data_IF_757953667112
#
_entry.id   IF_757953667112
#
_cell.length_a   1.000
_cell.length_b   1.000
_cell.length_c   1.000
_cell.angle_alpha   90.00
_cell.angle_beta   90.00
_cell.angle_gamma   90.00
#
_symmetry.space_group_name_H-M   'P 1'
#
loop_
_entity.id
_entity.type
_entity.pdbx_description
1 polymer ?
#
# COMPACT_ATOMS: atom_id res chain seq x y z
N UNK A 1 -0.70 -38.77 -58.66
CA UNK A 1 0.53 -37.90 -59.20
C UNK A 1 0.86 -37.32 -57.37
N UNK A 2 1.60 -37.74 -57.07
CA UNK A 2 2.19 -37.01 -55.92
C UNK A 2 2.68 -35.33 -56.52
N UNK A 3 2.98 -34.73 -55.47
CA UNK A 3 4.10 -33.44 -55.17
C UNK A 3 4.97 -33.90 -54.75
N UNK A 4 6.18 -33.39 -54.97
CA UNK A 4 7.78 -33.84 -53.87
C UNK A 4 8.11 -33.14 -52.95
N UNK A 5 8.83 -33.35 -51.93
CA UNK A 5 9.30 -32.80 -51.32
C UNK A 5 10.41 -31.82 -51.32
N UNK A 6 10.47 -30.69 -51.78
CA UNK A 6 12.07 -30.07 -51.52
C UNK A 6 12.50 -29.99 -50.26
N UNK A 7 13.49 -30.18 -50.06
CA UNK A 7 14.63 -30.19 -49.24
C UNK A 7 15.13 -29.14 -49.12
N UNK A 8 14.92 -27.88 -48.02
CA UNK A 8 16.33 -26.95 -48.40
C UNK A 8 17.69 -27.10 -47.58
N UNK A 9 18.59 -26.75 -48.10
CA UNK A 9 19.92 -27.00 -48.06
C UNK A 9 20.66 -25.31 -47.40
N UNK A 10 20.68 -25.70 -46.42
CA UNK A 10 21.40 -24.41 -45.33
C UNK A 10 22.71 -24.23 -45.96
N UNK A 11 22.91 -23.03 -46.30
CA UNK A 11 24.14 -22.32 -46.82
C UNK A 11 25.29 -22.29 -45.74
N UNK A 12 26.48 -23.19 -46.40
CA UNK A 12 27.53 -23.18 -45.20
C UNK A 12 28.38 -21.92 -45.20
N UNK A 13 28.04 -20.46 -45.17
CA UNK A 13 28.81 -19.46 -45.47
C UNK A 13 27.72 -18.83 -43.99
N UNK A 14 26.49 -18.98 -43.97
CA UNK A 14 25.63 -18.51 -42.65
C UNK A 14 26.20 -18.88 -41.56
N UNK A 15 26.24 -20.82 -41.35
CA UNK A 15 26.60 -21.43 -40.70
C UNK A 15 27.55 -21.25 -39.96
N UNK A 16 28.94 -20.54 -40.77
CA UNK A 16 30.01 -20.82 -40.26
C UNK A 16 29.96 -19.05 -39.30
N UNK A 17 29.09 -18.35 -39.87
CA UNK A 17 29.66 -16.65 -39.42
C UNK A 17 28.51 -16.88 -38.05
N UNK A 18 27.71 -18.02 -38.09
CA UNK A 18 27.00 -17.90 -36.78
C UNK A 18 27.94 -18.58 -35.39
N UNK A 19 28.51 -19.10 -35.94
CA UNK A 19 29.53 -19.96 -35.24
C UNK A 19 30.74 -19.00 -34.67
N UNK A 20 31.00 -18.13 -35.57
CA UNK A 20 32.18 -17.60 -35.33
C UNK A 20 31.40 -16.47 -34.26
N UNK A 21 30.32 -15.82 -34.36
CA UNK A 21 29.35 -14.92 -33.43
C UNK A 21 29.75 -15.56 -32.51
N UNK A 22 28.87 -17.05 -32.08
CA UNK A 22 28.75 -17.48 -30.60
C UNK A 22 30.48 -17.28 -30.56
N UNK A 23 31.60 -17.69 -30.89
CA UNK A 23 32.81 -18.29 -30.25
C UNK A 23 32.94 -16.54 -30.10
N UNK A 24 32.75 -15.82 -30.42
CA UNK A 24 33.41 -14.23 -30.00
C UNK A 24 32.38 -13.94 -28.78
N UNK A 25 31.19 -14.33 -28.68
CA UNK A 25 30.65 -13.89 -27.49
C UNK A 25 31.24 -15.30 -25.89
N UNK A 26 31.09 -15.94 -26.07
CA UNK A 26 32.09 -17.14 -25.28
C UNK A 26 32.77 -16.30 -24.97
N UNK A 27 34.11 -15.78 -25.40
CA UNK A 27 35.67 -15.21 -25.36
C UNK A 27 35.14 -13.92 -24.72
N UNK A 28 33.93 -12.63 -24.77
CA UNK A 28 33.96 -12.08 -24.01
C UNK A 28 33.11 -12.19 -22.75
N UNK A 29 32.80 -13.26 -22.44
CA UNK A 29 31.95 -14.06 -21.51
C UNK A 29 32.74 -14.21 -20.36
N UNK A 30 33.82 -15.14 -20.97
CA UNK A 30 35.22 -15.82 -20.17
C UNK A 30 36.09 -14.67 -19.66
N UNK A 31 36.11 -13.44 -20.68
CA UNK A 31 37.09 -12.43 -20.09
C UNK A 31 36.24 -11.53 -19.50
N UNK A 32 34.98 -11.36 -19.45
CA UNK A 32 34.25 -10.73 -18.15
C UNK A 32 34.38 -11.55 -17.00
N UNK A 33 34.34 -13.01 -16.68
CA UNK A 33 34.42 -13.55 -15.72
C UNK A 33 35.97 -13.75 -14.94
N UNK A 34 36.72 -13.76 -15.85
CA UNK A 34 38.26 -13.54 -14.94
C UNK A 34 38.56 -12.28 -14.74
N UNK A 35 37.94 -11.01 -15.24
CA UNK A 35 37.74 -9.88 -14.54
C UNK A 35 37.04 -9.35 -13.43
N UNK A 36 36.24 -10.34 -13.75
CA UNK A 36 35.74 -10.51 -11.87
C UNK A 36 36.25 -11.13 -10.73
N UNK A 37 36.85 -12.40 -11.85
CA UNK A 37 37.71 -12.78 -10.38
C UNK A 37 38.79 -12.31 -9.95
N UNK A 38 39.31 -11.81 -10.86
CA UNK A 38 40.72 -10.89 -10.59
C UNK A 38 40.28 -9.58 -9.58
N UNK A 39 38.86 -8.96 -9.82
CA UNK A 39 38.25 -8.15 -8.77
C UNK A 39 38.40 -8.49 -7.27
N UNK A 40 37.81 -9.94 -7.67
CA UNK A 40 37.36 -10.61 -6.02
C UNK A 40 38.80 -10.74 -5.51
N UNK A 41 39.83 -11.23 -5.80
CA UNK A 41 41.39 -11.68 -5.76
C UNK A 41 41.36 -10.25 -5.13
N UNK A 42 41.09 -9.02 -5.53
CA UNK A 42 41.94 -7.64 -5.85
C UNK A 42 41.19 -6.90 -4.24
N UNK A 43 39.87 -7.52 -4.18
CA UNK A 43 39.44 -7.34 -2.98
C UNK A 43 39.55 -8.01 -1.38
N UNK A 44 39.94 -9.65 -1.88
CA UNK A 44 40.64 -10.44 -0.89
C UNK A 44 41.60 -10.17 -0.43
N UNK A 45 42.57 -9.70 -1.02
CA UNK A 45 44.10 -9.32 -0.82
C UNK A 45 44.23 -8.14 -0.19
N UNK A 46 43.11 -6.71 -0.97
CA UNK A 46 42.98 -5.31 0.01
C UNK A 46 42.51 -5.64 1.42
N UNK A 47 41.21 -6.90 1.46
CA UNK A 47 40.76 -7.15 2.85
C UNK A 47 41.54 -7.65 3.92
N UNK A 48 42.73 -8.38 3.41
CA UNK A 48 43.59 -8.86 4.30
C UNK A 48 44.84 -7.97 4.70
N UNK A 49 45.25 -7.16 3.66
CA UNK A 49 46.46 -6.19 4.03
C UNK A 49 45.13 -5.50 5.38
N UNK A 50 44.32 -4.85 4.78
CA UNK A 50 43.78 -4.48 5.84
C UNK A 50 42.92 -4.69 7.78
N UNK A 51 43.21 -5.90 7.18
CA UNK A 51 43.25 -7.38 8.95
C UNK A 51 44.31 -7.15 9.50
N UNK A 52 45.92 -7.07 8.60
CA UNK A 52 46.75 -7.29 9.23
C UNK A 52 47.72 -5.99 9.50
N UNK A 53 46.91 -4.71 8.82
CA UNK A 53 47.05 -3.39 9.69
C UNK A 53 46.27 -3.70 10.67
N UNK A 54 45.12 -3.84 11.10
CA UNK A 54 44.41 -3.75 12.29
C UNK A 54 45.14 -4.70 13.01
N UNK A 55 45.11 -5.40 12.85
CA UNK A 55 45.92 -6.48 13.97
C UNK A 55 47.25 -6.04 14.65
N UNK A 56 47.87 -5.44 14.39
CA UNK A 56 49.59 -4.77 14.76
C UNK A 56 48.89 -3.42 15.55
N UNK A 57 47.87 -3.16 15.82
CA UNK A 57 47.32 -1.55 16.16
C UNK A 57 46.35 -1.95 17.24
N UNK A 58 46.16 -3.01 18.19
CA UNK A 58 44.63 -2.83 18.98
C UNK A 58 45.31 -4.23 19.63
N UNK A 59 46.35 -3.81 20.87
CA UNK A 59 46.47 -4.60 22.08
C UNK A 59 45.62 -3.57 22.64
N UNK A 60 44.25 -4.03 23.51
CA UNK A 60 43.09 -3.76 23.71
C UNK A 60 41.79 -4.23 23.53
N UNK A 61 41.80 -5.41 23.40
CA UNK A 61 40.99 -6.80 23.11
C UNK A 61 39.34 -6.24 24.14
N UNK A 62 38.58 -5.69 23.68
CA UNK A 62 37.41 -5.10 24.18
C UNK A 62 35.93 -6.35 23.52
N UNK A 63 35.53 -6.94 24.00
CA UNK A 63 34.76 -7.79 23.24
C UNK A 63 33.22 -6.83 23.25
N UNK A 64 32.41 -7.03 22.16
CA UNK A 64 31.36 -5.88 22.00
C UNK A 64 29.95 -6.61 23.13
N UNK A 65 30.26 -7.85 23.38
CA UNK A 65 29.60 -9.02 24.38
C UNK A 65 29.74 -8.45 25.89
N UNK A 66 30.99 -7.67 26.27
CA UNK A 66 30.91 -7.72 27.15
C UNK A 66 30.23 -6.44 28.12
N UNK A 67 29.35 -5.63 27.08
CA UNK A 67 28.66 -4.55 27.13
C UNK A 67 26.71 -5.26 27.07
N UNK A 68 26.65 -5.95 26.78
CA UNK A 68 25.63 -6.55 26.88
C UNK A 68 25.34 -6.48 27.85
N UNK A 69 23.72 -5.88 28.00
CA UNK A 69 22.91 -6.03 29.82
C UNK A 69 23.07 -7.87 30.21
N UNK A 70 23.66 -7.22 31.79
CA UNK A 70 23.82 -8.70 31.94
C UNK A 70 22.55 -9.10 32.18
N UNK A 71 22.47 -10.74 31.94
CA UNK A 71 20.43 -11.42 31.79
C UNK A 71 19.70 -10.80 32.89
N UNK A 72 18.97 -9.36 32.26
CA UNK A 72 18.15 -8.46 33.27
C UNK A 72 17.09 -9.53 32.74
N UNK A 73 16.09 -9.80 34.19
CA UNK A 73 14.89 -10.50 33.69
C UNK A 73 13.91 -10.05 32.88
N UNK A 74 13.32 -10.53 32.19
CA UNK A 74 12.17 -9.64 31.42
C UNK A 74 11.40 -8.77 32.04
N UNK A 75 10.97 -7.42 31.81
CA UNK A 75 10.07 -6.43 32.52
C UNK A 75 11.12 -5.77 33.75
N UNK A 76 12.34 -6.44 34.38
CA UNK A 76 13.23 -5.65 35.46
C UNK A 76 13.66 -4.64 34.98
N UNK A 77 14.60 -3.47 35.95
CA UNK A 77 15.08 -2.45 35.67
C UNK A 77 16.25 -2.62 35.34
N UNK A 78 16.61 -2.18 34.36
CA UNK A 78 18.39 -2.81 33.72
C UNK A 78 19.21 -2.46 35.34
N UNK A 79 20.20 -3.78 35.26
CA UNK A 79 21.21 -3.60 35.83
C UNK A 79 22.07 -2.66 35.19
N UNK A 80 22.95 -1.95 35.62
CA UNK A 80 23.52 -0.60 34.79
C UNK A 80 25.30 -1.16 35.09
N UNK A 81 25.66 -1.64 34.24
CA UNK A 81 27.12 -1.24 34.52
C UNK A 81 27.76 -0.61 34.98
N UNK A 82 28.67 -0.83 35.82
CA UNK A 82 29.76 0.92 36.72
C UNK A 82 30.61 0.78 35.71
N UNK A 83 30.86 0.49 34.69
CA UNK A 83 32.21 0.98 33.50
C UNK A 83 31.26 0.71 32.49
N UNK A 84 31.78 2.33 31.90
CA UNK A 84 31.40 3.11 30.86
C UNK A 84 31.88 2.83 29.54
N UNK A 85 30.98 1.71 28.94
CA UNK A 85 31.97 1.72 27.29
C UNK A 85 32.58 2.60 26.67
N UNK A 86 33.37 2.34 25.84
CA UNK A 86 34.28 3.04 25.23
C UNK A 86 33.48 3.95 24.29
N UNK A 87 32.17 3.13 23.54
CA UNK A 87 31.49 3.60 22.43
C UNK A 87 30.03 3.23 23.10
N UNK A 88 28.78 4.21 22.54
CA UNK A 88 27.54 3.79 22.36
C UNK A 88 26.96 2.93 21.47
N UNK A 89 26.58 1.85 22.62
CA UNK A 89 25.96 1.22 21.65
C UNK A 89 24.18 0.63 21.75
N UNK A 90 23.38 1.34 20.96
CA UNK A 90 21.86 1.59 21.18
C UNK A 90 21.25 0.58 21.65
N UNK A 91 21.98 -0.45 20.89
CA UNK A 91 21.04 -2.22 21.45
C UNK A 91 21.40 -2.31 22.50
N UNK A 92 22.52 -2.19 22.71
CA UNK A 92 22.89 -2.69 24.31
C UNK A 92 21.68 -1.92 25.26
N UNK A 93 21.89 -0.29 24.83
CA UNK A 93 21.53 0.37 25.94
C UNK A 93 19.93 0.29 25.70
N UNK A 94 19.11 0.22 25.05
CA UNK A 94 17.66 -0.52 24.73
C UNK A 94 17.56 -1.55 25.20
N UNK A 95 18.28 -2.51 25.57
CA UNK A 95 17.61 -3.80 25.54
C UNK A 95 17.24 -3.67 27.09
N UNK A 96 16.09 -4.13 27.63
CA UNK A 96 15.14 -4.11 28.67
C UNK A 96 14.75 -2.87 29.45
N UNK A 97 14.67 -2.07 28.80
CA UNK A 97 14.24 -1.03 28.93
C UNK A 97 12.81 -0.84 29.04
N UNK A 98 12.57 -0.70 27.80
CA UNK A 98 10.93 -1.06 27.34
C UNK A 98 10.49 -1.74 28.05
N UNK A 99 10.21 -3.13 28.42
CA UNK A 99 9.56 -4.06 28.90
C UNK A 99 9.34 -3.42 30.57
N UNK A 100 10.56 -3.00 30.71
CA UNK A 100 10.28 -2.46 32.00
C UNK A 100 9.44 -1.42 32.35
N UNK A 101 9.05 -0.55 31.82
CA UNK A 101 8.91 0.35 31.10
C UNK A 101 6.69 0.28 31.46
N UNK A 102 6.59 -0.82 30.51
CA UNK A 102 5.41 -1.44 30.47
C UNK A 102 5.28 -1.98 31.68
N UNK A 103 5.69 -2.94 32.31
CA UNK A 103 5.69 -3.54 33.41
C UNK A 103 5.40 -2.43 34.82
N UNK A 104 6.11 -1.15 34.71
CA UNK A 104 5.80 -0.87 36.16
C UNK A 104 4.79 0.17 35.67
N UNK A 105 4.16 0.61 34.21
CA UNK A 105 2.93 1.47 34.34
C UNK A 105 3.09 2.41 33.95
N UNK A 106 4.44 3.11 33.42
CA UNK A 106 4.28 4.44 33.62
C UNK A 106 3.92 5.04 32.47
N UNK A 107 3.00 4.15 31.28
CA UNK A 107 2.33 4.98 30.09
C UNK A 107 0.99 4.95 30.72
N UNK A 108 0.70 4.43 32.02
CA UNK A 108 -0.49 4.76 32.21
C UNK A 108 -1.44 5.89 32.26
N UNK A 109 -2.41 6.43 31.80
CA UNK A 109 -3.34 7.73 32.59
C UNK A 109 -3.57 7.42 33.49
N UNK A 110 -3.89 8.21 34.87
CA UNK A 110 -4.96 8.13 35.75
C UNK A 110 -5.64 8.71 35.71
N UNK A 111 -7.31 8.07 35.55
CA UNK A 111 -8.51 8.76 35.31
C UNK A 111 -9.19 9.30 36.59
N UNK A 112 -8.04 9.35 37.63
CA UNK A 112 -8.87 9.90 38.69
C UNK A 112 -7.73 11.48 39.17
N UNK A 113 -6.51 11.33 38.08
CA UNK A 113 -5.81 12.13 38.83
C UNK A 113 -6.36 13.57 38.82
N UNK A 114 -5.86 14.77 39.58
CA UNK A 114 -6.03 16.22 39.64
C UNK A 114 -4.74 16.40 38.99
N UNK A 115 -3.80 16.23 37.91
CA UNK A 115 -3.33 17.23 37.17
C UNK A 115 -4.01 17.24 35.70
N UNK A 116 -3.68 18.30 35.24
CA UNK A 116 -4.03 18.80 33.79
C UNK A 116 -4.37 17.70 33.12
N UNK A 117 -4.94 17.64 32.24
CA UNK A 117 -5.21 16.01 31.07
C UNK A 117 -4.62 16.41 29.88
N UNK A 118 -3.69 15.69 29.66
CA UNK A 118 -3.13 16.06 27.86
C UNK A 118 -3.36 14.95 27.18
N UNK A 119 -4.02 14.62 25.88
CA UNK A 119 -4.95 13.39 25.49
C UNK A 119 -3.78 13.35 23.76
N UNK A 120 -3.47 12.77 23.44
CA UNK A 120 -3.05 12.04 22.00
C UNK A 120 -3.99 10.62 21.60
N UNK A 121 -4.38 10.88 20.81
CA UNK A 121 -5.09 9.97 20.12
C UNK A 121 -4.03 8.89 18.65
N UNK A 122 -3.20 7.89 19.01
CA UNK A 122 -1.87 7.53 18.00
C UNK A 122 -3.17 7.48 16.52
N UNK A 123 -3.09 8.09 15.59
CA UNK A 123 -3.20 7.29 14.34
C UNK A 123 -3.08 6.01 13.90
N UNK A 124 -4.19 5.55 14.37
CA UNK A 124 -4.28 3.83 14.32
C UNK A 124 -3.80 3.76 12.80
N UNK A 125 -2.87 2.74 12.62
CA UNK A 125 -2.27 2.08 11.52
C UNK A 125 -2.59 1.06 11.27
N UNK A 126 -3.34 1.05 9.74
CA UNK A 126 -4.06 0.28 9.55
C UNK A 126 -2.80 -1.50 9.16
N UNK A 127 -4.00 -2.15 9.47
CA UNK A 127 -3.56 -3.49 9.60
C UNK A 127 -3.14 -4.22 8.55
N UNK A 128 -2.35 -3.70 7.07
CA UNK A 128 -1.92 -4.32 5.76
C UNK A 128 -0.60 -4.50 5.63
N UNK A 129 -0.22 -4.46 7.08
CA UNK A 129 1.87 -5.25 6.91
C UNK A 129 2.13 -4.20 7.91
N UNK A 130 3.49 -4.48 7.77
CA UNK A 130 4.53 -3.76 8.78
C UNK A 130 4.63 -2.20 8.76
N UNK A 131 4.86 -1.58 9.66
CA UNK A 131 5.01 -0.03 9.86
C UNK A 131 6.44 0.53 8.97
N UNK A 132 6.13 1.62 8.16
CA UNK A 132 7.04 2.27 7.33
C UNK A 132 8.00 3.77 8.15
N UNK A 133 8.81 4.45 7.69
CA UNK A 133 9.55 5.07 7.98
C UNK A 133 8.89 6.55 8.47
N UNK A 134 7.77 6.89 7.43
CA UNK A 134 6.97 7.52 7.82
C UNK A 134 5.51 7.33 9.26
N UNK A 135 5.40 6.21 9.21
CA UNK A 135 4.64 6.11 10.86
C UNK A 135 5.94 6.01 12.06
N UNK A 136 7.34 5.58 11.63
CA UNK A 136 7.66 5.87 12.76
C UNK A 136 8.30 7.97 12.94
N UNK A 137 8.14 8.41 12.19
CA UNK A 137 8.56 10.13 11.90
C UNK A 137 7.03 10.29 12.92
N UNK A 138 5.59 9.95 12.71
CA UNK A 138 4.48 10.23 13.34
C UNK A 138 4.35 9.87 14.62
N UNK A 139 5.03 8.55 15.11
CA UNK A 139 5.18 8.29 16.41
C UNK A 139 6.57 9.32 17.16
N UNK A 140 6.90 8.97 16.57
CA UNK A 140 8.53 10.15 17.17
C UNK A 140 7.94 11.47 17.74
N UNK A 141 7.07 12.18 17.39
CA UNK A 141 6.73 13.64 17.08
C UNK A 141 5.85 13.61 18.32
N UNK A 142 4.47 12.89 17.82
CA UNK A 142 3.79 11.96 19.20
C UNK A 142 3.96 11.87 20.12
N UNK A 143 5.05 11.11 20.27
CA UNK A 143 5.72 10.42 21.69
C UNK A 143 6.72 11.46 22.19
N UNK A 144 7.23 12.19 21.53
CA UNK A 144 7.97 13.48 21.95
C UNK A 144 7.08 14.48 23.32
N UNK A 145 5.92 14.99 22.44
CA UNK A 145 5.06 15.90 22.73
C UNK A 145 4.45 15.31 23.87
N UNK A 146 4.32 13.77 24.27
CA UNK A 146 3.66 13.04 25.14
C UNK A 146 4.74 12.99 26.68
N UNK A 147 5.66 12.57 25.97
CA UNK A 147 6.70 12.52 27.02
C UNK A 147 7.18 14.30 27.95
N UNK A 148 6.76 15.15 27.02
CA UNK A 148 7.42 16.43 27.47
C UNK A 148 5.86 16.99 28.40
N UNK A 149 5.00 16.78 28.06
CA UNK A 149 3.44 16.84 28.58
C UNK A 149 3.68 16.28 29.92
N UNK A 150 4.15 14.49 29.83
CA UNK A 150 4.01 14.11 31.21
C UNK A 150 5.19 14.67 32.19
N UNK A 151 6.04 15.32 31.52
CA UNK A 151 7.72 15.26 32.50
C UNK A 151 6.86 17.09 32.83
N UNK A 152 6.29 17.57 32.33
CA UNK A 152 5.89 19.14 32.88
C UNK A 152 4.64 19.46 33.31
N UNK A 153 4.39 17.86 34.29
CA UNK A 153 3.41 17.56 35.09
C UNK A 153 1.95 17.54 34.95
N UNK A 154 1.46 17.25 33.60
CA UNK A 154 0.07 16.88 33.34
C UNK A 154 0.00 14.89 33.14
N UNK A 155 -0.78 15.26 33.34
CA UNK A 155 -1.68 13.28 33.16
C UNK A 155 -1.90 13.20 31.65
N UNK A 156 -1.05 12.71 31.05
CA UNK A 156 -0.71 12.49 29.26
C UNK A 156 -1.03 11.04 29.27
N UNK A 157 -2.05 10.85 28.26
CA UNK A 157 -2.50 10.14 27.59
C UNK A 157 -1.84 9.93 26.30
N UNK A 158 -1.83 8.88 26.27
CA UNK A 158 -1.25 8.57 24.46
C UNK A 158 -2.31 7.28 24.21
N UNK A 159 -3.31 7.65 23.37
CA UNK A 159 -4.13 6.41 22.82
C UNK A 159 -3.73 5.36 22.05
N UNK A 160 -3.42 4.06 22.03
CA UNK A 160 -2.66 2.98 20.77
C UNK A 160 -3.90 2.39 20.27
N UNK A 161 -4.26 2.45 18.91
CA UNK A 161 -4.80 1.57 18.31
C UNK A 161 -4.50 1.07 17.01
N UNK A 162 -4.98 0.52 16.34
CA UNK A 162 -4.81 0.18 14.81
C UNK A 162 -6.54 -0.27 14.03
N UNK A 163 -6.39 0.14 12.89
CA UNK A 163 -7.44 0.41 11.86
C UNK A 163 -7.38 -0.90 11.01
N UNK A 164 -8.56 -1.48 11.13
CA UNK A 164 -9.04 -2.73 9.98
C UNK A 164 -9.05 -2.70 8.75
N UNK A 165 -8.85 -1.02 8.56
CA UNK A 165 -8.81 -0.69 7.02
C UNK A 165 -9.64 -1.17 5.60
N UNK A 166 -10.81 -1.63 6.22
CA UNK A 166 -11.91 -1.89 4.85
C UNK A 166 -11.10 -2.61 3.80
N UNK A 167 -11.23 -1.74 2.86
CA UNK A 167 -11.48 -2.21 1.92
C UNK A 167 -9.74 -2.60 1.38
N UNK A 168 -8.39 -1.81 1.78
CA UNK A 168 -7.18 -2.03 1.78
C UNK A 168 -6.72 -3.40 2.40
N UNK A 169 -7.49 -3.87 3.86
CA UNK A 169 -6.93 -4.91 4.27
C UNK A 169 -7.73 -6.24 3.11
N UNK A 170 -9.03 -5.98 2.60
CA UNK A 170 -9.12 -7.05 2.01
C UNK A 170 -8.54 -7.14 0.74
N UNK A 171 -8.27 -6.60 0.05
CA UNK A 171 -7.36 -6.39 -0.99
C UNK A 171 -5.76 -6.84 -1.33
N UNK A 172 -5.12 -7.09 0.34
CA UNK A 172 -4.08 -7.01 0.40
C UNK A 172 -4.09 -9.02 0.88
N UNK A 173 -5.36 -8.95 1.39
CA UNK A 173 -5.50 -10.85 1.75
C UNK A 173 -5.85 -11.69 0.38
N UNK A 174 -7.18 -11.02 -0.30
CA UNK A 174 -7.80 -11.57 -1.66
C UNK A 174 -5.88 -12.15 -2.44
N UNK A 175 -4.65 -10.80 -2.32
CA UNK A 175 -3.87 -10.68 -2.98
C UNK A 175 -2.52 -12.00 -2.74
N UNK A 176 -2.77 -12.22 -1.29
CA UNK A 176 -2.02 -13.40 -0.16
C UNK A 176 -2.69 -14.71 -0.90
N UNK A 177 -4.22 -14.86 -0.51
CA UNK A 177 -4.81 -16.37 -1.12
C UNK A 177 -4.85 -16.45 -2.43
N UNK A 178 -4.59 -15.32 -3.44
CA UNK A 178 -4.28 -15.42 -4.89
C UNK A 178 -3.15 -15.83 -5.27
N UNK A 179 -2.14 -15.64 -5.18
CA UNK A 179 -0.20 -16.29 -4.37
C UNK A 179 -0.13 -17.54 -4.06
N UNK A 180 -0.45 -17.35 -2.79
CA UNK A 180 -0.69 -18.76 -2.08
C UNK A 180 -1.46 -19.90 -2.81
N UNK A 181 -2.50 -20.02 -2.68
CA UNK A 181 -3.30 -20.57 -3.19
C UNK A 181 -3.89 -20.78 -4.61
N UNK A 182 -3.87 -19.67 -5.28
CA UNK A 182 -4.46 -19.81 -6.44
C UNK A 182 -5.62 -19.36 -6.70
N UNK A 183 -6.67 -19.01 -5.90
CA UNK A 183 -7.82 -19.18 -5.63
C UNK A 183 -7.99 -17.33 -5.33
N UNK A 184 -9.86 -17.33 -5.75
CA UNK A 184 -10.07 -15.89 -5.35
C UNK A 184 -11.45 -15.53 -4.01
N UNK A 185 -11.53 -14.50 -3.69
CA UNK A 185 -12.60 -14.51 -2.62
C UNK A 185 -14.22 -15.34 -2.62
N UNK A 186 -14.26 -15.07 -4.12
CA UNK A 186 -15.70 -15.91 -4.17
C UNK A 186 -15.56 -17.70 -4.21
N UNK A 187 -14.03 -18.05 -4.08
CA UNK A 187 -13.92 -19.60 -4.20
C UNK A 187 -13.90 -19.90 -2.79
N UNK A 188 -13.56 -18.98 -1.42
CA UNK A 188 -13.64 -18.92 -0.11
C UNK A 188 -14.94 -19.15 0.32
N UNK A 189 -15.80 -18.41 -0.38
CA UNK A 189 -17.12 -17.56 0.65
C UNK A 189 -16.83 -16.68 1.99
N UNK A 190 -17.86 -16.19 2.25
CA UNK A 190 -18.04 -14.66 2.87
C UNK A 190 -16.80 -15.64 4.15
N UNK A 191 -17.73 -16.53 5.12
CA UNK A 191 -16.92 -17.16 6.38
C UNK A 191 -15.64 -17.47 6.21
N UNK A 192 -15.18 -17.81 5.28
CA UNK A 192 -13.57 -18.67 5.24
C UNK A 192 -12.88 -17.07 4.95
N UNK A 193 -13.48 -16.65 4.36
CA UNK A 193 -12.36 -15.22 3.74
C UNK A 193 -12.70 -14.48 5.02
N UNK A 194 -13.26 -14.12 5.85
CA UNK A 194 -13.38 -13.13 7.36
C UNK A 194 -12.57 -14.04 8.26
N UNK A 195 -12.38 -15.25 8.30
CA UNK A 195 -10.98 -16.12 9.38
C UNK A 195 -10.13 -15.61 8.52
N UNK A 196 -9.54 -15.65 7.34
CA UNK A 196 -8.48 -15.31 6.71
C UNK A 196 -7.93 -14.05 6.93
N UNK A 197 -9.11 -12.87 6.80
CA UNK A 197 -8.75 -11.61 7.47
C UNK A 197 -8.74 -11.32 9.03
N UNK A 198 -9.33 -12.08 10.10
CA UNK A 198 -8.96 -12.33 11.12
C UNK A 198 -7.40 -12.53 11.49
N UNK A 199 -7.10 -13.85 10.80
CA UNK A 199 -6.04 -14.73 11.15
C UNK A 199 -4.65 -13.37 10.54
N UNK A 200 -4.90 -12.51 9.53
CA UNK A 200 -4.03 -11.43 8.88
C UNK A 200 -4.24 -10.31 10.14
N UNK A 201 -5.10 -10.08 10.58
CA UNK A 201 -5.08 -9.35 11.42
C UNK A 201 -4.38 -9.68 12.88
N UNK A 202 -4.47 -10.43 13.34
CA UNK A 202 -3.64 -11.32 14.29
C UNK A 202 -1.82 -11.49 14.28
N UNK A 203 -1.47 -11.53 12.99
CA UNK A 203 -0.57 -11.60 12.52
C UNK A 203 0.22 -10.78 12.27
N UNK A 204 -0.24 -9.67 11.71
CA UNK A 204 0.37 -8.45 11.62
C UNK A 204 -0.30 -7.21 12.23
N UNK A 205 -0.86 -7.21 13.50
CA UNK A 205 -1.17 -6.06 14.26
C UNK A 205 -0.41 -6.58 15.54
N UNK A 206 0.04 -8.05 15.79
CA UNK A 206 1.59 -8.13 16.58
C UNK A 206 2.62 -7.56 16.51
N UNK A 207 2.96 -7.78 14.80
CA UNK A 207 4.08 -6.88 14.01
C UNK A 207 4.05 -5.78 14.38
N UNK A 208 2.74 -4.65 14.29
CA UNK A 208 2.79 -3.05 14.30
C UNK A 208 3.25 -2.70 15.72
N UNK A 209 2.63 -3.59 16.55
CA UNK A 209 2.69 -3.41 18.15
C UNK A 209 4.22 -3.80 18.82
N UNK A 210 4.86 -4.67 18.07
CA UNK A 210 6.33 -4.95 18.41
C UNK A 210 6.98 -3.85 17.70
N UNK A 211 6.85 -2.99 15.97
CA UNK A 211 7.50 -2.47 15.85
C UNK A 211 7.47 -0.95 16.88
N UNK A 212 5.89 -0.48 17.22
CA UNK A 212 5.69 0.57 17.98
C UNK A 212 6.84 0.30 19.45
N UNK A 213 6.73 -0.55 19.95
CA UNK A 213 7.17 -0.73 21.21
C UNK A 213 9.29 -0.73 21.22
N UNK A 214 9.62 -1.23 19.94
CA UNK A 214 10.80 -1.23 19.75
C UNK A 214 11.48 0.17 19.21
N UNK A 215 10.19 1.10 18.56
CA UNK A 215 10.43 2.56 18.87
C UNK A 215 10.85 3.15 19.71
N UNK A 216 10.18 2.65 21.01
CA UNK A 216 10.17 3.34 21.91
C UNK A 216 8.93 4.31 22.69
N UNK A 217 7.86 3.69 21.75
CA UNK A 217 6.66 4.53 21.98
C UNK A 217 5.83 4.37 23.19
N UNK A 218 6.06 5.64 24.03
CA UNK A 218 5.39 5.69 25.48
C UNK A 218 3.64 5.65 25.35
N UNK A 219 2.91 4.83 24.67
CA UNK A 219 1.46 4.57 24.63
C UNK A 219 0.97 3.45 25.74
N UNK A 220 -0.18 3.96 26.09
CA UNK A 220 -1.20 3.40 27.21
C UNK A 220 -1.52 1.97 26.20
N UNK A 221 -0.89 0.94 26.50
CA UNK A 221 -1.46 -0.22 26.08
C UNK A 221 -2.52 -0.96 26.59
N UNK A 222 -3.12 -0.58 27.85
CA UNK A 222 -4.01 -0.91 28.49
C UNK A 222 -4.87 -0.91 27.95
N UNK A 223 -5.06 0.48 27.12
CA UNK A 223 -6.00 1.13 26.62
C UNK A 223 -6.42 0.95 24.82
N UNK A 224 -5.18 -0.35 24.55
CA UNK A 224 -5.15 -0.83 23.24
C UNK A 224 -6.44 -0.95 22.38
N UNK A 225 -6.81 -0.62 21.59
CA UNK A 225 -8.28 -0.50 20.53
C UNK A 225 -8.13 -0.95 19.48
N UNK A 226 -8.82 -1.59 18.55
CA UNK A 226 -9.06 -2.13 17.33
C UNK A 226 -10.50 -1.60 16.92
N UNK A 227 -10.48 -0.98 15.56
CA UNK A 227 -11.80 -0.53 15.03
C UNK A 227 -12.76 -1.21 15.04
N UNK A 228 -12.70 -2.19 15.07
CA UNK A 228 -13.93 -3.53 14.46
C UNK A 228 -14.08 -4.31 15.64
N UNK A 229 -13.38 -3.78 16.86
CA UNK A 229 -13.66 -4.18 18.42
C UNK A 229 -15.15 -3.86 19.21
N UNK A 230 -15.58 -4.62 19.81
CA UNK A 230 -17.25 -5.01 20.23
C UNK A 230 -16.95 -3.25 20.89
N UNK A 231 -16.62 -2.51 21.56
CA UNK A 231 -16.55 -1.22 22.15
C UNK A 231 -16.85 -0.72 21.35
N UNK A 232 -15.75 -0.26 19.97
CA UNK A 232 -15.42 0.64 18.78
C UNK A 232 -17.02 0.11 17.44
N UNK A 233 -17.21 -1.16 17.72
CA UNK A 233 -18.27 -0.93 16.80
C UNK A 233 -19.78 -0.79 17.31
N UNK A 234 -20.01 -0.63 19.22
CA UNK A 234 -20.71 0.18 19.07
C UNK A 234 -20.97 1.14 19.32
N UNK A 235 -20.19 1.97 19.17
CA UNK A 235 -19.74 3.65 18.66
C UNK A 235 -20.29 3.39 17.70
N UNK A 236 -19.91 2.85 16.40
CA UNK A 236 -20.08 3.49 15.51
C UNK A 236 -21.72 3.16 15.21
N UNK A 237 -22.09 2.08 15.50
CA UNK A 237 -24.02 1.37 15.68
C UNK A 237 -24.63 3.12 16.15
N UNK A 238 -23.89 3.72 17.44
CA UNK A 238 -24.66 4.86 18.15
C UNK A 238 -24.99 5.66 17.56
N UNK A 239 -23.44 5.95 16.52
CA UNK A 239 -23.21 7.03 15.62
C UNK A 239 -23.92 7.17 14.52
N UNK A 240 -24.12 6.28 13.55
CA UNK A 240 -25.24 5.63 12.13
C UNK A 240 -26.62 5.78 12.93
N UNK A 241 -26.71 5.30 13.98
CA UNK A 241 -28.27 5.33 14.54
C UNK A 241 -28.95 6.93 15.10
N UNK A 242 -27.94 7.69 15.82
CA UNK A 242 -28.02 8.86 15.68
C UNK A 242 -28.09 10.06 14.38
N UNK A 243 -27.31 10.11 13.45
CA UNK A 243 -27.18 10.78 12.46
C UNK A 243 -28.31 10.28 11.85
N UNK A 244 -28.68 8.86 11.56
CA UNK A 244 -29.64 8.63 11.17
C UNK A 244 -31.23 8.97 11.85
N UNK A 245 -31.41 9.42 12.74
CA UNK A 245 -32.05 9.99 13.32
C UNK A 245 -32.73 11.33 13.01
N UNK A 246 -31.18 12.02 13.55
CA UNK A 246 -31.42 13.50 12.82
C UNK A 246 -31.17 13.53 11.20
N UNK A 247 -31.91 13.07 10.36
CA UNK A 247 -32.06 12.91 8.97
C UNK A 247 -30.67 13.35 8.32
N UNK A 248 -29.49 12.60 8.88
CA UNK A 248 -28.54 13.10 8.02
C UNK A 248 -27.89 11.93 7.29
N UNK A 249 -28.65 11.00 7.48
CA UNK A 249 -28.30 9.39 6.67
C UNK A 249 -29.64 8.89 6.29
N UNK A 250 -29.57 8.69 5.12
CA UNK A 250 -30.32 8.59 4.05
C UNK A 250 -30.17 7.37 3.19
N UNK A 251 -31.13 6.67 2.77
CA UNK A 251 -31.51 5.87 1.34
C UNK A 251 -31.98 6.62 0.14
N UNK A 252 -31.08 6.43 -0.94
CA UNK A 252 -31.47 7.15 -2.20
C UNK A 252 -30.71 6.47 -3.05
N UNK A 253 -31.14 6.23 -4.97
CA UNK A 253 -30.50 6.20 -5.69
C UNK A 253 -30.05 7.57 -6.32
N UNK A 254 -28.75 7.47 -6.22
CA UNK A 254 -27.34 8.48 -6.81
C UNK A 254 -26.23 7.61 -7.93
N UNK A 255 -26.30 8.70 -8.63
CA UNK A 255 -24.72 8.53 -9.48
C UNK A 255 -23.57 8.22 -8.03
N UNK A 256 -22.83 7.10 -8.13
CA UNK A 256 -21.76 6.63 -7.77
C UNK A 256 -20.45 6.19 -8.20
N UNK A 257 -19.48 6.13 -7.27
CA UNK A 257 -18.11 6.36 -8.18
C UNK A 257 -18.19 4.61 -7.97
N UNK A 258 -18.36 3.28 -8.85
CA UNK A 258 -17.90 2.58 -8.97
C UNK A 258 -16.93 1.34 -8.76
N UNK A 259 -16.19 0.63 -8.48
CA UNK A 259 -14.79 0.05 -8.37
C UNK A 259 -15.85 -1.67 -9.47
N UNK A 260 -15.19 -1.76 -10.67
CA UNK A 260 -15.69 -3.18 -11.01
C UNK A 260 -14.76 -4.19 -10.94
N UNK A 261 -13.71 -4.03 -10.09
CA UNK A 261 -13.36 -5.06 -9.26
C UNK A 261 -13.32 -5.74 -7.87
N UNK A 262 -13.13 -4.73 -7.24
CA UNK A 262 -14.18 -4.89 -5.82
C UNK A 262 -15.80 -5.20 -5.74
N UNK A 263 -16.33 -4.60 -6.98
CA UNK A 263 -18.20 -4.59 -6.85
C UNK A 263 -17.84 -3.49 -5.64
N UNK A 264 -17.55 -2.60 -5.21
CA UNK A 264 -18.30 -1.46 -4.18
C UNK A 264 -18.38 -0.46 -5.04
N UNK A 265 -19.62 0.64 -4.02
CA UNK A 265 -19.26 1.90 -4.06
C UNK A 265 -17.83 2.47 -3.02
N UNK A 266 -17.60 3.32 -4.01
CA UNK A 266 -16.27 4.06 -2.99
C UNK A 266 -16.76 5.63 -3.61
N UNK A 267 -15.99 6.73 -2.00
CA UNK A 267 -15.89 7.76 -1.97
C UNK A 267 -15.08 8.52 -2.96
N UNK A 268 -15.85 9.88 -3.47
CA UNK A 268 -14.75 10.83 -4.20
C UNK A 268 -13.03 10.90 -4.11
N UNK A 269 -13.29 11.09 -2.34
CA UNK A 269 -11.84 10.58 -1.83
C UNK A 269 -10.89 9.84 -1.60
N UNK A 270 -11.62 8.65 -2.56
CA UNK A 270 -11.12 7.40 -2.98
C UNK A 270 -10.62 7.05 -4.16
N UNK A 271 -10.98 8.08 -5.15
CA UNK A 271 -10.86 8.07 -6.62
C UNK A 271 -9.19 9.30 -6.70
N UNK A 272 -8.22 8.58 -7.47
CA UNK A 272 -7.30 9.04 -7.85
C UNK A 272 -7.11 9.03 -9.04
N UNK A 273 -7.32 10.56 -9.72
CA UNK A 273 -7.40 10.94 -11.42
C UNK A 273 -6.28 10.49 -11.78
N UNK A 274 -6.16 9.86 -12.99
CA UNK A 274 -5.24 9.73 -13.89
C UNK A 274 -5.17 11.02 -14.89
N UNK A 275 -4.51 12.38 -15.54
CA UNK A 275 -4.54 13.01 -16.45
C UNK A 275 -3.84 11.85 -18.11
N UNK A 276 -4.99 11.71 -18.56
CA UNK A 276 -4.30 11.12 -20.26
C UNK A 276 -4.76 12.24 -21.23
N UNK A 277 -3.41 13.42 -21.99
CA UNK A 277 -3.08 14.04 -23.01
C UNK A 277 -3.64 13.07 -23.89
N UNK A 278 -3.24 12.22 -24.34
CA UNK A 278 -3.00 11.87 -25.47
C UNK A 278 -3.62 10.81 -25.58
N UNK A 279 -3.83 9.49 -27.03
CA UNK A 279 -4.17 8.63 -26.93
C UNK A 279 -3.16 8.01 -26.70
N UNK A 280 -3.96 6.98 -25.88
CA UNK A 280 -2.87 5.68 -24.71
C UNK A 280 -3.49 4.52 -24.58
N UNK A 281 -3.03 3.50 -24.83
CA UNK A 281 -3.11 2.01 -24.51
C UNK A 281 -2.99 1.48 -22.93
N UNK A 282 -3.99 1.08 -22.39
CA UNK A 282 -3.90 1.22 -20.93
C UNK A 282 -4.65 -0.13 -20.75
N UNK A 283 -3.72 -0.71 -19.88
CA UNK A 283 -4.29 -2.31 -18.86
C UNK A 283 -5.55 -1.94 -17.97
N UNK A 284 -6.29 -1.86 -18.20
CA UNK A 284 -7.40 -2.12 -17.24
C UNK A 284 -7.48 -3.44 -16.21
N UNK A 285 -7.68 -3.51 -15.48
CA UNK A 285 -8.30 -4.36 -14.47
C UNK A 285 -9.57 -5.14 -14.84
N UNK A 286 -9.43 -6.24 -15.01
CA UNK A 286 -11.22 -7.24 -15.85
C UNK A 286 -10.94 -7.40 -17.75
N UNK A 287 -10.05 -6.49 -18.22
CA UNK A 287 -10.00 -6.57 -19.71
C UNK A 287 -9.16 -7.31 -19.81
N UNK A 288 -9.01 -8.44 -21.11
CA UNK A 288 -7.85 -9.06 -21.71
C UNK A 288 -7.13 -8.26 -22.41
N UNK A 289 -7.64 -7.76 -23.25
CA UNK A 289 -6.70 -6.62 -24.44
C UNK A 289 -6.67 -5.07 -23.84
N UNK A 290 -5.70 -4.27 -23.68
CA UNK A 290 -5.72 -2.85 -23.09
C UNK A 290 -6.56 -2.26 -24.45
N UNK A 291 -6.70 -1.30 -23.08
CA UNK A 291 -8.16 -0.82 -23.74
C UNK A 291 -7.49 1.04 -23.87
N UNK A 292 -8.55 1.91 -25.18
CA UNK A 292 -7.92 2.74 -25.37
C UNK A 292 -8.10 4.17 -24.94
N UNK A 293 -7.80 4.96 -24.36
CA UNK A 293 -7.89 6.43 -23.72
C UNK A 293 -7.47 7.12 -24.26
N UNK A 294 -7.92 8.67 -24.11
CA UNK A 294 -7.27 10.00 -25.02
C UNK A 294 -7.79 10.24 -26.02
N UNK A 295 -8.54 9.18 -26.67
CA UNK A 295 -9.53 9.72 -27.78
C UNK A 295 -10.61 10.36 -27.84
N UNK A 296 -11.19 11.62 -28.84
CA UNK A 296 -12.37 12.05 -28.77
C UNK A 296 -12.71 11.57 -29.46
N UNK A 297 -14.00 10.70 -29.54
CA UNK A 297 -14.60 10.21 -31.16
C UNK A 297 -16.05 11.34 -31.88
N UNK A 298 -15.93 11.53 -32.95
CA UNK A 298 -17.04 12.33 -33.27
C UNK A 298 -18.15 10.89 -34.13
N UNK A 299 -19.47 11.40 -33.87
CA UNK A 299 -20.65 11.01 -34.76
C UNK A 299 -21.96 11.31 -34.91
N UNK A 300 -22.74 10.95 -35.61
CA UNK A 300 -23.79 12.11 -35.87
C UNK A 300 -25.15 11.41 -35.47
N UNK A 301 -25.67 11.90 -34.72
CA UNK A 301 -27.53 11.30 -34.84
C UNK A 301 -28.38 12.01 -35.27
N UNK A 302 -28.83 11.32 -36.48
CA UNK A 302 -29.74 11.84 -37.36
C UNK A 302 -30.92 12.19 -36.62
N UNK A 303 -32.02 13.61 -37.36
CA UNK A 303 -32.61 13.88 -36.52
C UNK A 303 -34.42 13.57 -37.06
N UNK A 304 -34.87 13.11 -36.44
CA UNK A 304 -36.46 13.44 -36.77
C UNK A 304 -36.86 14.46 -37.59
N UNK A 305 -37.93 13.91 -38.65
CA UNK A 305 -38.53 14.81 -39.64
C UNK A 305 -37.33 15.35 -41.03
N UNK A 306 -36.29 14.70 -40.97
CA UNK A 306 -35.69 15.16 -41.87
C UNK A 306 -34.83 16.18 -42.46
N UNK A 307 -34.51 16.67 -40.67
CA UNK A 307 -33.92 17.85 -39.84
C UNK A 307 -32.71 17.59 -40.28
N UNK A 308 -31.69 16.56 -40.68
CA UNK A 308 -30.40 16.31 -41.06
C UNK A 308 -29.88 15.71 -39.89
N UNK A 309 -28.63 16.04 -39.54
CA UNK A 309 -27.92 15.19 -38.45
C UNK A 309 -27.37 16.35 -37.30
N UNK A 310 -26.81 15.35 -36.14
CA UNK A 310 -26.28 16.77 -35.31
C UNK A 310 -24.91 15.57 -34.64
N UNK A 311 -23.88 16.34 -34.98
CA UNK A 311 -22.55 15.75 -34.41
C UNK A 311 -22.18 15.56 -33.23
N UNK A 312 -21.94 14.94 -32.08
CA UNK A 312 -21.61 14.99 -30.95
C UNK A 312 -19.95 14.33 -30.55
N UNK A 313 -19.14 14.87 -30.10
CA UNK A 313 -18.27 14.58 -29.55
C UNK A 313 -18.24 13.85 -27.91
N UNK A 314 -17.28 12.27 -27.92
CA UNK A 314 -17.41 11.70 -26.40
C UNK A 314 -15.92 11.15 -26.52
N UNK A 315 -15.70 10.51 -25.81
CA UNK A 315 -14.45 10.05 -24.95
C UNK A 315 -14.80 8.55 -24.55
N UNK A 316 -16.61 8.52 -24.62
CA UNK A 316 -17.05 7.06 -23.83
C UNK A 316 -18.28 6.75 -24.77
N UNK A 317 -17.48 5.65 -25.89
CA UNK A 317 -18.49 5.62 -27.19
C UNK A 317 -19.46 4.67 -26.54
N UNK A 318 -19.02 3.90 -25.73
CA UNK A 318 -19.99 2.57 -25.46
C UNK A 318 -21.39 2.75 -24.49
N UNK A 319 -20.94 4.51 -24.14
CA UNK A 319 -22.04 4.71 -23.07
C UNK A 319 -23.39 5.21 -24.23
N UNK A 320 -22.95 5.22 -25.22
CA UNK A 320 -24.13 5.88 -26.59
C UNK A 320 -25.50 5.22 -26.02
N UNK A 321 -25.26 3.84 -25.27
CA UNK A 321 -26.24 3.10 -25.92
C UNK A 321 -27.37 3.39 -24.52
N UNK A 322 -26.90 3.70 -23.86
CA UNK A 322 -27.58 5.13 -22.71
C UNK A 322 -28.45 6.46 -22.97
N UNK A 323 -27.67 6.93 -24.07
CA UNK A 323 -27.69 8.20 -24.21
C UNK A 323 -29.43 8.38 -24.27
N UNK A 324 -30.02 9.73 -23.85
CA UNK A 324 -31.13 10.17 -23.78
C UNK A 324 -32.07 11.00 -24.12
N UNK A 325 -30.84 11.93 -24.12
CA UNK A 325 -31.21 13.42 -24.83
C UNK A 325 -30.20 13.87 -25.21
N UNK A 326 -29.75 14.93 -26.18
CA UNK A 326 -28.49 15.70 -26.53
C UNK A 326 -28.64 17.07 -25.85
N UNK A 327 -27.46 17.63 -25.18
CA UNK A 327 -27.48 18.94 -24.50
C UNK A 327 -27.11 19.99 -25.66
N UNK A 328 -27.49 21.11 -25.89
CA UNK A 328 -27.23 22.43 -26.60
C UNK A 328 -27.22 23.44 -25.51
N UNK A 329 -26.16 24.25 -25.77
CA UNK A 329 -26.18 25.20 -25.00
C UNK A 329 -27.13 26.12 -25.82
N UNK A 330 -27.85 26.55 -24.79
CA UNK A 330 -29.24 27.63 -24.77
C UNK A 330 -28.87 28.89 -25.64
N UNK A 331 -27.81 29.56 -26.28
CA UNK A 331 -27.74 30.66 -26.75
C UNK A 331 -26.08 29.92 -27.75
N UNK A 332 -26.44 29.13 -28.26
CA UNK A 332 -25.50 28.34 -29.44
C UNK A 332 -26.80 28.47 -30.60
N UNK A 333 -26.00 29.44 -31.31
CA UNK A 333 -26.88 29.70 -32.92
C UNK A 333 -26.74 28.98 -33.45
N UNK A 334 -25.85 28.20 -33.95
CA UNK A 334 -25.43 26.89 -34.90
C UNK A 334 -26.60 25.84 -34.34
N UNK A 335 -27.62 25.56 -33.66
CA UNK A 335 -28.48 24.36 -33.00
C UNK A 335 -28.77 24.79 -32.36
N UNK A 336 -29.64 26.17 -32.44
CA UNK A 336 -30.96 26.45 -31.60
C UNK A 336 -31.91 26.46 -32.47
N UNK A 337 -32.01 26.01 -33.56
CA UNK A 337 -33.31 25.13 -34.15
C UNK A 337 -33.77 24.04 -33.84
N UNK A 338 -32.37 22.86 -33.49
CA UNK A 338 -32.73 21.99 -32.82
C UNK A 338 -33.29 21.67 -31.43
N UNK A 339 -33.46 22.98 -31.04
CA UNK A 339 -34.37 22.89 -28.97
C UNK A 339 -35.35 22.10 -29.69
N UNK A 340 -36.06 21.41 -28.29
CA UNK A 340 -36.96 20.87 -28.51
C UNK A 340 -37.06 19.74 -29.69
N UNK A 341 -36.37 19.33 -30.50
CA UNK A 341 -36.18 18.11 -31.78
C UNK A 341 -35.70 17.16 -31.31
N UNK A 342 -36.72 15.86 -31.57
CA UNK A 342 -35.50 14.34 -31.30
C UNK A 342 -34.55 13.97 -32.25
N UNK A 343 -33.74 13.30 -31.60
CA UNK A 343 -33.07 12.55 -32.62
C UNK A 343 -33.09 10.73 -32.67
N UNK A 344 -32.91 10.41 -33.87
CA UNK A 344 -33.30 9.05 -34.12
C UNK A 344 -31.87 8.21 -33.45
N UNK A 345 -32.10 7.32 -32.18
CA UNK A 345 -30.86 6.84 -31.46
C UNK A 345 -30.61 5.55 -32.64
N UNK A 346 -29.25 5.62 -32.82
CA UNK A 346 -28.82 4.46 -34.01
C UNK A 346 -28.98 2.54 -33.68
N UNK A 347 -28.81 3.07 -32.55
CA UNK A 347 -29.43 0.92 -31.88
C UNK A 347 -31.03 1.06 -31.49
N UNK A 348 -31.69 2.09 -31.31
CA UNK A 348 -32.83 1.57 -30.71
C UNK A 348 -34.22 1.60 -32.13
N UNK A 349 -33.65 2.06 -33.54
CA UNK A 349 -34.59 1.92 -34.74
C UNK A 349 -34.71 0.17 -35.25
N UNK A 350 -35.66 -0.15 -34.40
CA UNK A 350 -36.46 -1.32 -35.27
C UNK A 350 -36.66 -0.67 -36.28
N UNK A 351 -36.00 -1.72 -37.39
CA UNK A 351 -36.11 -1.30 -38.87
C UNK A 351 -37.31 -1.61 -39.14
#
# INVERSE_FOLDING_TARGET
MEPEKKVEVEDPEKKKKKEETAREKELKKMKALEKAAKRQEQKSSNASKKSERKSVKRTDDENPEDYIDPETPSGQKKNMSLQMAKQYSPRAVEKSWYEWWEKTGFFVADANSSKPPFVIVLPPPNVTGALHIGHALTAAIEDTIIRWRRMSGYNALWVPGMDHAGIATQVVVEKKIMRERHLTRHDFGREKFISEVWEWKNKYGGTILQQLRRLGASLDWSRESFTMDERRSKAVTEAFVRLYKQGLIYRDLRLVNWDSVLLTAISDIEVDYIDIKERTLLKVPGCNEPVEFGVLKKFAYPLEGNLGEIVVATTRIETILGDTAIAIHPEDERYRQFHGKFAIHPFNALW
#
